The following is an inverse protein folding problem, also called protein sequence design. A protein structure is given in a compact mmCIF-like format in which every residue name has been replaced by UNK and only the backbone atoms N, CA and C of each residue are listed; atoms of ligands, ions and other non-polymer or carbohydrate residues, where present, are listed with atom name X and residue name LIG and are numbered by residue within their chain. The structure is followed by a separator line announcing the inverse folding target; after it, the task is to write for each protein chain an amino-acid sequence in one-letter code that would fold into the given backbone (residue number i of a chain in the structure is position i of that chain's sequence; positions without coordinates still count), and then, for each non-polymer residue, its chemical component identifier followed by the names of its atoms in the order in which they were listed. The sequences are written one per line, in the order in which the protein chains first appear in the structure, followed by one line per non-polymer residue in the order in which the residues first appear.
data_IF_108736760498
#
_entry.id   IF_108736760498
#
_cell.length_a   1.000
_cell.length_b   1.000
_cell.length_c   1.000
_cell.angle_alpha   90.00
_cell.angle_beta   90.00
_cell.angle_gamma   90.00
#
_symmetry.space_group_name_H-M   'P 1'
#
loop_
_entity.id
_entity.type
_entity.pdbx_description
1 polymer ?
#
# COMPACT_ATOMS: atom_id res chain seq x y z
N UNK A 1 34.71 9.40 108.16
CA UNK A 1 34.31 7.74 108.23
C UNK A 1 32.67 8.09 108.15
N UNK A 2 32.42 6.99 107.11
CA UNK A 2 31.28 6.44 106.95
C UNK A 2 29.41 7.05 106.51
N UNK A 3 28.83 6.66 105.45
CA UNK A 3 28.61 5.63 104.84
C UNK A 3 27.46 5.90 103.45
N UNK A 4 27.49 5.57 102.15
CA UNK A 4 26.45 5.32 101.88
C UNK A 4 25.28 6.04 100.98
N UNK A 5 25.43 6.01 99.68
CA UNK A 5 25.02 4.59 98.80
C UNK A 5 24.74 5.39 97.30
N UNK A 6 24.25 4.42 96.56
CA UNK A 6 23.79 3.68 95.57
C UNK A 6 23.10 5.12 94.96
N UNK A 7 23.87 5.38 93.27
CA UNK A 7 22.91 5.85 92.47
C UNK A 7 23.35 4.92 91.22
N UNK A 8 22.93 4.20 90.50
CA UNK A 8 22.96 3.29 89.56
C UNK A 8 23.01 3.94 88.26
N UNK A 9 23.40 3.19 87.25
CA UNK A 9 23.40 3.58 85.82
C UNK A 9 21.84 3.73 85.62
N UNK A 10 22.14 3.94 84.15
CA UNK A 10 21.02 3.73 83.32
C UNK A 10 19.24 4.53 84.02
N UNK A 11 19.84 5.89 82.74
CA UNK A 11 18.40 5.83 81.83
C UNK A 11 18.48 6.98 80.38
N UNK A 12 18.70 5.85 79.77
CA UNK A 12 18.38 6.49 78.06
C UNK A 12 17.24 6.56 78.34
N UNK A 13 16.43 7.94 77.92
CA UNK A 13 14.65 8.18 77.37
C UNK A 13 15.68 7.37 76.40
N UNK A 14 14.90 6.22 76.15
CA UNK A 14 14.19 6.00 74.42
C UNK A 14 13.51 7.16 74.37
N UNK A 15 14.21 7.60 72.52
CA UNK A 15 13.56 8.84 72.32
C UNK A 15 12.11 8.08 71.68
N UNK A 16 10.88 7.56 72.30
CA UNK A 16 9.75 7.91 71.58
C UNK A 16 9.26 8.65 70.65
N UNK A 17 9.35 8.52 69.47
CA UNK A 17 9.05 9.70 68.26
C UNK A 17 8.13 10.20 68.82
N UNK A 18 8.02 11.68 68.88
CA UNK A 18 7.05 12.26 69.43
C UNK A 18 5.95 12.04 68.49
N UNK A 19 4.37 11.52 69.09
CA UNK A 19 3.48 11.76 68.57
C UNK A 19 3.17 12.19 67.44
N UNK A 20 3.38 13.77 67.61
CA UNK A 20 3.45 14.73 66.26
C UNK A 20 4.31 14.54 65.37
N UNK A 21 5.22 13.63 64.90
CA UNK A 21 5.92 13.20 63.75
C UNK A 21 5.49 12.12 62.95
N UNK A 22 4.57 11.39 64.07
CA UNK A 22 3.98 10.16 63.13
C UNK A 22 2.68 10.60 62.25
N UNK A 23 2.20 12.16 63.23
CA UNK A 23 0.94 12.78 62.60
C UNK A 23 1.31 13.25 61.42
N UNK A 24 2.46 13.93 61.58
CA UNK A 24 3.03 14.40 60.33
C UNK A 24 3.06 13.63 59.30
N UNK A 25 3.90 12.37 59.50
CA UNK A 25 3.57 10.74 58.49
C UNK A 25 2.98 10.99 57.76
N UNK A 26 1.63 10.36 58.65
CA UNK A 26 0.28 10.10 58.37
C UNK A 26 -0.25 11.04 57.31
N UNK A 27 -0.46 12.44 57.92
CA UNK A 27 -0.71 13.64 56.51
C UNK A 27 -0.04 13.54 55.45
N UNK A 28 1.42 13.31 55.53
CA UNK A 28 2.15 13.39 54.44
C UNK A 28 1.81 11.86 53.27
N UNK A 29 1.62 10.97 53.93
CA UNK A 29 1.36 9.66 53.28
C UNK A 29 -0.77 9.65 52.79
N UNK A 30 -1.01 10.70 53.43
CA UNK A 30 -2.86 10.69 52.71
C UNK A 30 -2.68 11.50 51.51
N UNK A 31 -1.77 12.67 51.78
CA UNK A 31 -1.52 13.87 50.63
C UNK A 31 -0.63 13.01 49.13
N UNK A 32 -0.40 12.05 49.24
CA UNK A 32 0.88 11.79 48.37
C UNK A 32 -0.57 9.97 47.88
N UNK A 33 -1.50 9.75 48.49
CA UNK A 33 -2.38 8.31 48.65
C UNK A 33 -3.36 9.39 47.47
N UNK A 34 -3.63 10.38 47.95
CA UNK A 34 -4.54 11.32 47.10
C UNK A 34 -4.28 11.73 45.82
N UNK A 35 -2.88 12.11 45.87
CA UNK A 35 -2.21 12.84 44.49
C UNK A 35 -1.96 11.09 43.48
N UNK A 36 -1.79 10.02 44.19
CA UNK A 36 -1.93 8.86 43.61
C UNK A 36 -3.56 8.37 42.67
N UNK A 37 -4.41 8.56 43.70
CA UNK A 37 -5.74 8.40 43.15
C UNK A 37 -6.08 9.35 41.95
N UNK A 38 -5.89 11.05 42.35
CA UNK A 38 -6.01 11.62 41.00
C UNK A 38 -5.32 11.20 39.76
N UNK A 39 -3.93 10.99 40.00
CA UNK A 39 -2.86 10.58 38.93
C UNK A 39 -3.77 9.10 38.04
N UNK A 40 -4.49 8.30 39.22
CA UNK A 40 -5.05 6.97 38.29
C UNK A 40 -5.97 7.25 37.82
N UNK A 41 -6.98 8.76 37.93
CA UNK A 41 -8.50 8.75 37.76
C UNK A 41 -7.68 9.41 36.44
N UNK A 42 -6.74 10.62 36.25
CA UNK A 42 -6.38 10.83 35.14
C UNK A 42 -5.95 10.25 33.92
N UNK A 43 -5.45 8.78 34.25
CA UNK A 43 -4.82 7.58 33.27
C UNK A 43 -6.20 7.22 32.94
N UNK A 44 -6.53 6.76 33.58
CA UNK A 44 -7.98 6.29 33.35
C UNK A 44 -8.84 7.08 32.09
N UNK A 45 -9.20 8.07 32.29
CA UNK A 45 -9.50 9.09 31.36
C UNK A 45 -8.66 9.48 29.94
N UNK A 46 -7.48 9.00 30.11
CA UNK A 46 -6.63 8.98 29.17
C UNK A 46 -6.91 7.43 28.32
N UNK A 47 -6.79 6.71 29.03
CA UNK A 47 -7.25 4.82 28.40
C UNK A 47 -8.22 5.22 27.75
N UNK A 48 -9.70 5.57 28.17
CA UNK A 48 -11.00 5.76 27.47
C UNK A 48 -10.40 6.59 26.26
N UNK A 49 -10.52 7.73 26.12
CA UNK A 49 -9.47 8.42 25.22
C UNK A 49 -8.86 7.76 24.23
N UNK A 50 -8.17 7.04 24.49
CA UNK A 50 -7.12 6.23 24.07
C UNK A 50 -8.14 5.12 23.11
N UNK A 51 -8.84 4.71 24.09
CA UNK A 51 -9.43 3.42 23.83
C UNK A 51 -11.15 4.13 22.23
N UNK A 52 -11.68 5.01 22.55
CA UNK A 52 -12.69 5.97 21.52
C UNK A 52 -11.74 6.08 20.36
N UNK A 53 -10.23 6.29 20.59
CA UNK A 53 -9.99 6.82 19.03
C UNK A 53 -9.39 5.52 18.66
N UNK A 54 -8.80 4.69 19.23
CA UNK A 54 -8.89 2.89 18.51
C UNK A 54 -9.73 2.89 17.26
N UNK A 55 -10.94 3.05 18.45
CA UNK A 55 -11.94 2.56 17.68
C UNK A 55 -12.42 3.35 16.34
N UNK A 56 -12.35 4.75 16.50
CA UNK A 56 -12.07 5.30 15.55
C UNK A 56 -11.12 5.04 14.15
N UNK A 57 -10.18 4.89 14.73
CA UNK A 57 -9.04 4.24 13.68
C UNK A 57 -9.44 3.52 13.01
N UNK A 58 -9.92 2.20 13.58
CA UNK A 58 -10.08 1.13 13.58
C UNK A 58 -11.29 1.09 12.25
N UNK A 59 -12.36 1.77 12.71
CA UNK A 59 -13.42 2.14 11.48
C UNK A 59 -12.95 2.62 10.33
N UNK A 60 -11.89 3.43 10.52
CA UNK A 60 -11.41 4.36 9.33
C UNK A 60 -10.25 3.62 8.61
N UNK A 61 -10.19 2.54 8.78
CA UNK A 61 -9.01 1.36 7.83
C UNK A 61 -9.99 0.40 7.92
N UNK A 62 -11.01 -0.21 8.57
CA UNK A 62 -11.65 -0.91 7.76
C UNK A 62 -12.77 -0.41 6.53
N UNK A 63 -12.85 1.10 6.48
CA UNK A 63 -13.53 1.58 5.60
C UNK A 63 -12.30 1.66 4.62
N UNK A 64 -11.26 2.05 4.49
CA UNK A 64 -10.17 2.20 3.39
C UNK A 64 -9.78 1.01 2.71
N UNK A 65 -10.07 -0.19 3.72
CA UNK A 65 -9.66 -1.35 2.85
C UNK A 65 -10.85 -1.83 2.32
N UNK A 66 -12.34 -1.49 2.63
CA UNK A 66 -13.46 -2.00 1.86
C UNK A 66 -13.14 -1.53 0.09
N UNK A 67 -12.55 0.41 -0.03
CA UNK A 67 -12.41 0.95 -0.85
C UNK A 67 -11.21 0.89 -1.56
N UNK A 68 -10.73 0.05 -0.78
CA UNK A 68 -8.98 -0.44 -2.09
C UNK A 68 -9.82 -1.84 -2.64
N UNK A 69 -10.51 -2.61 -1.68
CA UNK A 69 -10.39 -4.35 -2.87
C UNK A 69 -11.66 -3.63 -3.41
N UNK A 70 -12.51 -2.52 -3.39
CA UNK A 70 -13.61 -2.18 -4.56
C UNK A 70 -12.30 -1.92 -5.66
N UNK A 71 -11.76 -0.60 -5.83
CA UNK A 71 -10.69 -0.49 -6.65
C UNK A 71 -9.75 -1.35 -7.09
N UNK A 72 -9.33 -2.21 -6.44
CA UNK A 72 -8.47 -3.41 -7.16
C UNK A 72 -9.51 -4.33 -7.26
N UNK A 73 -10.52 -4.56 -7.15
CA UNK A 73 -12.00 -5.28 -8.47
C UNK A 73 -11.85 -5.11 -9.79
N UNK A 74 -12.10 -2.82 -9.64
CA UNK A 74 -12.65 -2.43 -10.62
C UNK A 74 -11.38 -2.46 -11.51
N UNK A 75 -9.86 -2.34 -11.29
CA UNK A 75 -8.53 -2.40 -11.95
C UNK A 75 -8.26 -3.72 -12.93
N UNK A 76 -8.87 -5.04 -11.79
CA UNK A 76 -8.99 -6.25 -12.60
C UNK A 76 -10.18 -6.21 -14.03
N UNK A 77 -11.18 -5.42 -13.84
CA UNK A 77 -11.90 -5.88 -14.83
C UNK A 77 -11.08 -4.79 -16.19
N UNK A 78 -10.86 -3.63 -16.11
CA UNK A 78 -10.67 -2.64 -16.17
C UNK A 78 -8.92 -3.55 -17.29
N UNK A 79 -7.99 -4.12 -16.89
CA UNK A 79 -7.03 -5.35 -17.33
C UNK A 79 -7.73 -6.06 -18.54
N UNK A 80 -9.03 -6.76 -17.82
CA UNK A 80 -9.87 -7.77 -18.68
C UNK A 80 -10.20 -7.65 -20.02
N UNK A 81 -10.65 -6.01 -19.58
CA UNK A 81 -11.61 -5.53 -20.87
C UNK A 81 -10.41 -4.79 -21.96
N UNK A 82 -9.03 -4.39 -21.27
CA UNK A 82 -7.87 -4.27 -22.21
C UNK A 82 -7.23 -5.03 -22.95
N UNK A 83 -7.10 -6.03 -21.85
CA UNK A 83 -7.05 -7.12 -22.61
C UNK A 83 -7.93 -8.21 -24.18
N UNK A 84 -9.14 -7.56 -23.84
CA UNK A 84 -10.08 -8.07 -24.76
C UNK A 84 -9.65 -7.26 -26.05
N UNK A 85 -9.72 -5.60 -25.74
CA UNK A 85 -9.52 -5.22 -26.62
C UNK A 85 -8.12 -5.29 -27.24
N UNK A 86 -7.11 -5.98 -27.13
CA UNK A 86 -5.81 -6.17 -27.41
C UNK A 86 -6.05 -7.29 -28.37
N UNK A 87 -6.96 -8.31 -28.13
CA UNK A 87 -7.14 -9.39 -29.12
C UNK A 87 -7.30 -9.15 -29.91
N UNK A 88 -8.66 -8.32 -30.04
CA UNK A 88 -9.32 -8.07 -30.89
C UNK A 88 -8.28 -7.37 -32.16
N UNK A 89 -7.58 -6.14 -31.35
CA UNK A 89 -6.57 -5.83 -32.47
C UNK A 89 -5.47 -6.79 -32.92
N UNK A 90 -5.48 -7.49 -32.53
CA UNK A 90 -4.01 -8.38 -33.07
C UNK A 90 -5.09 -9.26 -34.10
N UNK A 91 -6.50 -9.32 -33.61
CA UNK A 91 -7.12 -10.41 -35.02
C UNK A 91 -7.71 -9.54 -35.97
N UNK A 92 -7.44 -8.37 -35.97
CA UNK A 92 -7.65 -7.01 -36.86
C UNK A 92 -6.79 -6.86 -37.75
N UNK A 93 -5.87 -7.37 -37.10
CA UNK A 93 -3.74 -7.03 -37.94
C UNK A 93 -3.62 -7.70 -38.80
N UNK A 94 -3.95 -9.48 -38.08
CA UNK A 94 -4.29 -10.50 -39.17
C UNK A 94 -5.00 -10.85 -39.59
N UNK A 95 -6.31 -10.26 -39.83
CA UNK A 95 -7.21 -10.04 -41.25
C UNK A 95 -6.81 -8.61 -42.02
N UNK A 96 -6.16 -7.72 -41.85
CA UNK A 96 -5.31 -6.73 -42.42
C UNK A 96 -4.60 -7.81 -43.57
N UNK A 97 -4.89 -8.01 -44.77
CA UNK A 97 -3.67 -8.18 -45.70
C UNK A 97 -2.51 -7.85 -45.32
N UNK A 98 -1.53 -8.85 -45.13
CA UNK A 98 -0.68 -8.57 -45.46
C UNK A 98 0.42 -7.56 -46.30
N UNK A 99 1.06 -6.22 -46.07
CA UNK A 99 1.39 -5.73 -47.47
C UNK A 99 1.46 -6.42 -48.55
N UNK A 100 2.41 -7.37 -48.51
CA UNK A 100 3.03 -8.40 -48.92
C UNK A 100 2.27 -9.07 -49.85
N UNK A 101 0.83 -10.12 -49.25
CA UNK A 101 -0.38 -10.38 -50.19
C UNK A 101 -0.81 -9.02 -50.85
N UNK A 102 -0.99 -8.09 -50.82
CA UNK A 102 -1.81 -7.04 -51.52
C UNK A 102 -0.53 -6.91 -52.96
N UNK A 103 0.60 -6.61 -52.44
CA UNK A 103 1.89 -6.24 -53.58
C UNK A 103 1.62 -7.93 -54.30
N UNK A 104 1.54 -9.11 -54.01
CA UNK A 104 1.94 -10.63 -54.75
C UNK A 104 0.35 -10.37 -55.93
N UNK A 105 -1.40 -9.98 -55.22
CA UNK A 105 -1.91 -9.92 -56.19
C UNK A 105 -1.72 -8.65 -57.46
N UNK A 106 -1.23 -7.68 -56.70
CA UNK A 106 -0.97 -6.31 -57.47
C UNK A 106 -0.05 -6.97 -58.79
N UNK A 107 1.40 -7.82 -58.51
CA UNK A 107 2.09 -8.27 -59.61
C UNK A 107 1.12 -9.27 -60.53
N UNK A 108 0.30 -9.84 -59.64
CA UNK A 108 -0.35 -11.00 -60.80
C UNK A 108 -1.44 -10.27 -61.59
N UNK A 109 -1.75 -8.90 -60.80
CA UNK A 109 -2.68 -8.59 -61.79
C UNK A 109 -2.00 -7.65 -62.95
N UNK A 110 -1.20 -6.96 -63.09
CA UNK A 110 -0.19 -6.66 -63.72
C UNK A 110 0.10 -7.34 -64.61
N UNK A 111 0.69 -8.77 -64.36
CA UNK A 111 1.13 -10.06 -65.48
C UNK A 111 -0.07 -10.36 -66.33
N UNK A 112 -1.24 -10.44 -66.01
CA UNK A 112 -2.69 -10.58 -66.35
C UNK A 112 -3.13 -9.53 -67.60
N UNK A 113 -2.43 -8.37 -67.17
CA UNK A 113 -3.06 -7.22 -67.95
C UNK A 113 -2.89 -7.79 -69.42
N UNK A 114 -3.86 -7.79 -70.56
CA UNK A 114 -4.24 -8.15 -71.23
C UNK A 114 -3.59 -6.93 -72.84
N UNK A 115 -3.29 -6.00 -72.63
CA UNK A 115 -2.36 -4.63 -72.91
C UNK A 115 -1.16 -5.05 -73.25
N UNK A 116 -0.47 -6.00 -72.78
CA UNK A 116 0.55 -6.64 -72.62
C UNK A 116 1.18 -8.10 -72.93
N UNK A 117 0.08 -8.26 -73.43
CA UNK A 117 0.94 -9.81 -74.07
C UNK A 117 1.14 -9.47 -75.63
N UNK A 118 1.83 -9.15 -75.84
CA UNK A 118 2.34 -8.90 -77.77
C UNK A 118 2.25 -10.37 -77.91
N UNK A 119 1.84 -10.29 -79.36
CA UNK A 119 1.41 -11.66 -80.17
C UNK A 119 2.39 -11.84 -80.88
N UNK A 120 2.37 -13.34 -81.22
CA UNK A 120 3.72 -13.92 -81.85
C UNK A 120 4.45 -13.26 -83.19
N UNK A 121 3.80 -12.44 -83.35
CA UNK A 121 4.20 -11.85 -85.01
C UNK A 121 4.98 -10.43 -84.22
N UNK A 122 4.17 -9.32 -83.46
CA UNK A 122 4.91 -8.39 -82.65
C UNK A 122 6.15 -8.57 -81.84
N UNK A 123 6.41 -9.87 -81.11
CA UNK A 123 7.58 -10.19 -80.85
C UNK A 123 8.46 -10.49 -81.99
N UNK A 124 8.36 -11.37 -82.90
CA UNK A 124 9.59 -11.61 -83.77
C UNK A 124 9.68 -10.17 -84.57
N UNK A 125 8.92 -9.50 -85.04
CA UNK A 125 9.09 -7.99 -85.28
C UNK A 125 10.16 -7.26 -84.68
N UNK A 126 10.00 -7.49 -83.03
CA UNK A 126 11.23 -6.46 -82.45
C UNK A 126 12.20 -7.06 -82.06
N UNK A 127 12.33 -8.75 -82.80
CA UNK A 127 13.46 -10.02 -82.36
C UNK A 127 14.03 -9.32 -83.54
N UNK A 128 13.97 -9.17 -84.82
CA UNK A 128 14.23 -8.73 -86.39
C UNK A 128 14.86 -7.41 -86.24
N UNK A 129 14.27 -6.65 -85.44
CA UNK A 129 14.30 -4.95 -85.53
C UNK A 129 15.83 -4.87 -84.70
N UNK A 130 16.28 -5.57 -83.61
CA UNK A 130 17.02 -5.79 -82.75
C UNK A 130 17.93 -6.49 -83.31
N UNK A 131 18.43 -7.52 -83.86
CA UNK A 131 19.16 -8.47 -84.62
C UNK A 131 19.78 -7.79 -85.61
N UNK A 132 19.41 -6.55 -86.43
CA UNK A 132 19.34 -5.84 -87.56
C UNK A 132 20.21 -6.77 -88.65
N UNK A 133 19.44 -7.59 -89.30
CA UNK A 133 19.47 -8.19 -90.72
C UNK A 133 18.41 -7.21 -91.35
#
# INVERSE_FOLDING_TARGET
MTKGGLFGKKKHPEAVPPAESMSQELSNLSSRLRMLESRYTDLDRKFELIESNLLGVKKRINKEIKVFDSDTAELRKEIDSLRDKIEIIISSLERTASKEDIDTIKKYLELWNPVKFATREEVEEIVDEKLEK
#
